data_IF_669011473321
#
_entry.id   IF_669011473321
#
_cell.length_a   1.000
_cell.length_b   1.000
_cell.length_c   1.000
_cell.angle_alpha   90.00
_cell.angle_beta   90.00
_cell.angle_gamma   90.00
#
_symmetry.space_group_name_H-M   'P 1'
#
loop_
_entity.id
_entity.type
_entity.pdbx_description
1 polymer ?
#
# COMPACT_ATOMS: atom_id res chain seq x y z
N UNK A 1 9.39 -21.88 -8.82
CA UNK A 1 8.00 -21.95 -9.81
C UNK A 1 8.00 -22.77 -10.96
N UNK A 2 7.23 -23.18 -11.35
CA UNK A 2 8.02 -24.31 -12.61
C UNK A 2 6.66 -23.65 -14.20
N UNK A 3 6.57 -22.15 -13.64
CA UNK A 3 6.10 -21.49 -15.40
C UNK A 3 6.90 -19.87 -14.73
N UNK A 4 6.76 -19.74 -15.73
CA UNK A 4 7.85 -18.09 -16.19
C UNK A 4 6.85 -17.44 -16.91
N UNK A 5 6.93 -15.77 -17.22
CA UNK A 5 6.46 -14.96 -17.77
C UNK A 5 6.86 -13.60 -17.54
N UNK A 6 6.49 -12.86 -18.17
CA UNK A 6 7.31 -11.51 -18.70
C UNK A 6 5.76 -9.99 -18.72
N UNK A 7 6.07 -9.28 -17.49
CA UNK A 7 5.41 -8.55 -17.51
C UNK A 7 5.61 -7.30 -17.94
N UNK A 8 5.06 -6.22 -18.35
CA UNK A 8 5.15 -4.81 -18.54
C UNK A 8 4.82 -4.30 -17.43
N UNK A 9 5.96 -3.65 -16.60
CA UNK A 9 5.92 -2.38 -15.43
C UNK A 9 5.68 -1.07 -16.00
N UNK A 10 5.80 -0.42 -16.92
CA UNK A 10 5.41 0.72 -17.66
C UNK A 10 4.43 1.42 -16.65
N UNK A 11 4.45 2.95 -16.32
CA UNK A 11 3.39 3.40 -15.51
C UNK A 11 2.63 4.53 -16.80
N UNK A 12 1.32 4.39 -15.97
CA UNK A 12 0.64 5.13 -17.09
C UNK A 12 0.93 6.97 -17.84
N UNK A 13 2.17 7.63 -17.19
CA UNK A 13 2.62 8.68 -17.19
C UNK A 13 3.90 8.25 -17.62
N UNK A 14 4.99 7.41 -17.24
CA UNK A 14 5.94 7.49 -17.43
C UNK A 14 6.49 5.93 -18.35
N UNK A 15 7.58 5.56 -19.13
CA UNK A 15 8.49 4.53 -19.59
C UNK A 15 8.55 3.61 -18.27
N UNK A 16 9.21 4.41 -17.16
CA UNK A 16 9.79 4.18 -15.98
C UNK A 16 8.98 4.27 -15.04
N UNK A 17 8.09 2.98 -14.34
CA UNK A 17 7.46 3.17 -12.92
C UNK A 17 8.47 3.66 -11.89
N UNK A 18 7.59 4.13 -11.08
CA UNK A 18 8.25 3.83 -9.55
C UNK A 18 7.16 2.69 -8.23
N UNK A 19 7.92 3.30 -7.56
CA UNK A 19 7.11 1.63 -6.27
C UNK A 19 5.89 2.15 -6.12
N UNK A 20 5.24 3.55 -6.06
CA UNK A 20 3.53 3.51 -6.05
C UNK A 20 3.09 3.50 -7.29
N UNK A 21 3.60 3.50 -8.24
CA UNK A 21 2.69 3.06 -9.50
C UNK A 21 2.62 1.74 -9.44
N UNK A 22 3.77 1.13 -9.11
CA UNK A 22 3.50 -0.63 -9.43
C UNK A 22 3.18 -1.48 -8.43
N UNK A 23 3.42 -0.60 -7.53
CA UNK A 23 2.54 -0.99 -6.25
C UNK A 23 0.83 -1.30 -6.43
N UNK A 24 0.45 -0.04 -6.54
CA UNK A 24 -0.63 0.29 -7.24
C UNK A 24 -1.03 -0.60 -8.61
N UNK A 25 -0.55 -0.86 -9.10
CA UNK A 25 -1.03 -1.71 -10.10
C UNK A 25 -0.90 -3.01 -9.92
N UNK A 26 -0.59 -3.57 -9.29
CA UNK A 26 -0.74 -5.38 -8.74
C UNK A 26 -1.97 -4.93 -7.76
N UNK A 27 -2.07 -3.92 -6.14
CA UNK A 27 -2.83 -4.04 -5.58
C UNK A 27 -4.47 -3.55 -6.58
N UNK A 28 -4.93 -2.91 -7.33
CA UNK A 28 -5.94 -2.43 -7.98
C UNK A 28 -6.45 -3.05 -9.20
N UNK A 29 -5.33 -3.30 -9.73
CA UNK A 29 -5.29 -4.11 -11.25
C UNK A 29 -5.58 -3.02 -12.23
N UNK A 30 -4.95 -1.65 -11.89
CA UNK A 30 -5.25 -0.57 -13.14
C UNK A 30 -3.92 0.00 -13.04
N UNK A 31 -3.06 0.43 -14.49
CA UNK A 31 -1.63 1.20 -13.92
C UNK A 31 -2.43 2.57 -13.89
N UNK A 32 -1.37 3.45 -12.56
CA UNK A 32 -1.52 4.67 -12.36
C UNK A 32 -0.43 5.71 -12.77
N UNK A 33 -0.71 6.40 -12.10
CA UNK A 33 0.99 7.77 -12.63
C UNK A 33 1.80 7.25 -11.76
N UNK A 34 3.17 7.89 -11.83
CA UNK A 34 4.28 7.86 -10.94
C UNK A 34 4.05 8.58 -9.44
N UNK A 35 4.14 7.76 -8.73
CA UNK A 35 3.53 8.15 -7.19
C UNK A 35 2.83 8.40 -6.45
N UNK A 36 2.05 7.71 -7.09
CA UNK A 36 0.02 6.91 -6.99
C UNK A 36 0.34 6.10 -5.74
N UNK A 37 -0.61 6.33 -4.49
CA UNK A 37 -0.93 5.07 -3.78
C UNK A 37 -2.27 5.24 -4.16
N UNK A 38 -2.64 3.34 -4.32
CA UNK A 38 -4.15 3.17 -4.20
C UNK A 38 -4.83 3.92 -5.15
N UNK A 39 -4.39 4.87 -6.05
CA UNK A 39 -5.18 5.40 -6.91
C UNK A 39 -5.56 5.51 -8.61
N UNK A 40 -6.56 5.36 -9.00
CA UNK A 40 -6.52 5.19 -10.45
C UNK A 40 -6.23 6.77 -11.27
N UNK A 41 -5.57 6.54 -12.37
CA UNK A 41 -5.47 7.72 -13.44
C UNK A 41 -6.03 8.79 -12.86
N UNK A 42 -7.09 9.17 -12.68
CA UNK A 42 -7.89 9.77 -12.30
C UNK A 42 -8.09 10.35 -11.22
N UNK A 43 -7.06 9.69 -10.33
CA UNK A 43 -6.58 10.81 -8.67
C UNK A 43 -8.12 10.26 -8.12
N UNK A 44 -8.88 9.02 -8.34
CA UNK A 44 -9.44 8.69 -7.90
C UNK A 44 -9.30 7.38 -6.76
N UNK A 45 -10.16 7.22 -5.55
CA UNK A 45 -9.50 5.84 -4.54
C UNK A 45 -10.47 4.93 -5.52
N UNK A 46 -9.51 3.03 -5.98
CA UNK A 46 -10.02 2.43 -6.11
C UNK A 46 -9.19 1.57 -5.59
N UNK A 47 -10.61 0.59 -5.31
CA UNK A 47 -10.58 -0.85 -4.29
C UNK A 47 -9.62 -1.51 -4.58
N UNK A 48 -8.58 -2.07 -3.39
CA UNK A 48 -7.53 -2.66 -3.36
C UNK A 48 -7.62 -4.06 -3.22
N UNK A 49 -6.64 -5.17 -3.47
CA UNK A 49 -6.94 -6.58 -2.86
C UNK A 49 -7.30 -6.92 -1.78
N UNK A 50 -6.76 -5.92 -0.74
CA UNK A 50 -6.91 -6.42 0.80
C UNK A 50 -8.35 -6.04 0.92
N UNK A 51 -8.80 -4.86 0.61
CA UNK A 51 -10.70 -4.47 1.14
C UNK A 51 -10.99 -5.22 0.12
N UNK A 52 -11.04 -6.32 -0.94
CA UNK A 52 -11.96 -7.28 -2.19
C UNK A 52 -12.16 -8.43 -1.07
N UNK A 53 -10.61 -9.01 0.01
CA UNK A 53 -10.85 -9.70 0.63
C UNK A 53 -11.03 -10.17 1.70
N UNK A 54 -10.88 -8.71 2.40
CA UNK A 54 -11.59 -8.65 3.61
C UNK A 54 -13.39 -8.64 3.59
N UNK A 55 -13.88 -7.59 2.35
CA UNK A 55 -14.78 -8.09 2.47
C UNK A 55 -15.57 -9.41 2.16
N UNK A 56 -14.70 -10.57 1.65
CA UNK A 56 -14.84 -11.80 1.37
C UNK A 56 -14.84 -12.39 3.15
N UNK A 57 -14.45 -11.59 3.77
CA UNK A 57 -13.92 -12.63 5.58
C UNK A 57 -12.69 -13.19 4.99
N UNK A 58 -12.15 -13.14 3.98
CA UNK A 58 -10.45 -13.72 4.29
C UNK A 58 -9.54 -12.85 5.05
N UNK A 59 -8.88 -13.43 5.87
CA UNK A 59 -7.69 -13.01 6.45
C UNK A 59 -6.82 -12.33 5.60
N UNK A 60 -6.29 -11.17 5.77
CA UNK A 60 -5.24 -10.06 5.46
C UNK A 60 -3.81 -9.71 5.62
N UNK A 61 -2.88 -10.22 5.19
CA UNK A 61 -1.30 -9.44 5.84
C UNK A 61 -0.80 -8.75 4.82
N UNK A 62 0.11 -7.80 5.37
CA UNK A 62 1.23 -6.90 4.40
C UNK A 62 2.29 -7.17 5.63
N UNK A 63 3.48 -7.66 4.99
CA UNK A 63 4.94 -7.58 5.44
C UNK A 63 6.12 -6.81 4.55
N UNK A 64 6.52 -5.82 5.17
CA UNK A 64 7.60 -5.24 4.81
C UNK A 64 8.53 -5.29 5.52
N UNK A 65 10.26 -5.35 4.90
CA UNK A 65 11.09 -4.95 5.85
C UNK A 65 11.07 -3.29 5.88
N UNK A 66 10.55 -2.30 5.00
CA UNK A 66 10.67 -1.25 4.99
C UNK A 66 9.53 -0.15 5.91
N UNK A 67 9.83 0.89 6.27
CA UNK A 67 8.90 1.35 6.73
C UNK A 67 7.44 1.44 6.36
N UNK A 68 6.84 1.02 6.91
CA UNK A 68 5.24 0.41 6.75
C UNK A 68 4.16 1.70 6.14
N UNK A 69 5.01 3.35 6.00
CA UNK A 69 4.34 3.91 5.51
C UNK A 69 5.05 4.25 4.25
N UNK A 70 5.88 3.30 3.79
CA UNK A 70 6.34 3.41 2.00
C UNK A 70 5.54 3.19 1.47
N UNK A 71 5.70 3.55 0.29
CA UNK A 71 5.07 2.96 -1.03
C UNK A 71 4.42 2.04 -1.52
N UNK A 72 5.57 0.87 -1.13
CA UNK A 72 4.90 -0.52 -1.93
C UNK A 72 3.76 -0.89 -0.69
N UNK A 73 4.47 -1.15 0.93
CA UNK A 73 2.79 -1.82 1.43
C UNK A 73 2.04 -0.89 1.71
N UNK A 74 1.94 0.38 1.39
CA UNK A 74 0.65 1.58 1.25
C UNK A 74 -0.07 1.41 0.34
N UNK A 75 0.27 0.61 -0.64
CA UNK A 75 -0.37 0.52 -2.02
C UNK A 75 -2.01 -0.35 -1.53
N UNK A 76 -1.71 -1.18 -0.54
CA UNK A 76 -2.33 -2.68 -0.27
C UNK A 76 -3.39 -1.65 0.74
N UNK A 77 -3.35 -0.57 1.07
CA UNK A 77 -4.35 -0.07 2.69
C UNK A 77 -4.65 1.17 2.36
N UNK A 78 -4.36 2.12 1.38
CA UNK A 78 -4.45 3.48 1.51
C UNK A 78 -4.68 4.16 0.09
N UNK A 79 -5.45 5.13 -0.42
CA UNK A 79 -5.55 5.48 -1.47
C UNK A 79 -5.08 7.69 -0.89
N UNK A 80 -3.62 7.95 -1.79
CA UNK A 80 -3.77 8.98 -1.56
C UNK A 80 -2.96 9.38 -2.88
N UNK A 81 -2.82 10.66 -3.22
CA UNK A 81 -2.47 10.93 -4.65
C UNK A 81 -0.99 11.13 -4.67
N UNK A 82 0.06 11.44 -4.01
CA UNK A 82 1.36 11.37 -3.46
C UNK A 82 1.52 10.40 -2.70
N UNK A 83 2.68 9.76 -2.83
CA UNK A 83 3.37 8.88 -1.83
C UNK A 83 3.69 9.82 -0.77
N UNK A 84 4.65 10.33 -0.94
CA UNK A 84 5.07 11.52 -0.01
C UNK A 84 4.20 11.67 1.29
N UNK A 85 2.24 11.41 0.76
CA UNK A 85 1.66 12.31 1.83
C UNK A 85 1.73 11.26 3.21
N UNK A 86 2.83 10.80 4.00
CA UNK A 86 3.12 9.64 4.56
C UNK A 86 2.32 9.89 6.16
N UNK A 87 1.73 11.10 6.46
CA UNK A 87 0.76 11.32 7.86
C UNK A 87 -0.10 10.90 7.37
N UNK A 88 -1.38 11.10 5.71
CA UNK A 88 -2.36 10.30 5.68
C UNK A 88 -2.22 8.93 5.70
N UNK A 89 -1.31 8.53 4.97
CA UNK A 89 -0.90 7.06 4.68
C UNK A 89 -1.29 6.31 6.02
N UNK A 90 -0.81 7.08 6.79
CA UNK A 90 -0.57 6.24 8.34
C UNK A 90 -2.03 6.40 8.92
N UNK A 91 -2.55 7.41 8.77
CA UNK A 91 -4.17 7.66 9.17
C UNK A 91 -4.98 7.05 8.85
N UNK A 92 -4.76 6.33 7.59
CA UNK A 92 -5.75 5.06 6.81
C UNK A 92 -4.99 3.66 6.81
N UNK A 93 -4.21 3.94 7.61
CA UNK A 93 -3.81 2.76 7.68
C UNK A 93 -4.61 1.98 9.42
N UNK A 94 -4.27 2.90 10.26
CA UNK A 94 -5.47 2.50 11.73
C UNK A 94 -6.95 2.57 11.51
N UNK A 95 -7.05 3.09 10.33
CA UNK A 95 -8.74 2.31 10.00
C UNK A 95 -8.62 1.87 8.97
N UNK A 96 -8.13 0.68 8.56
CA UNK A 96 -7.89 -0.38 6.80
C UNK A 96 -8.51 -1.38 7.89
N UNK A 97 -8.73 -2.63 7.07
CA UNK A 97 -9.31 -3.76 7.55
C UNK A 97 -8.26 -4.71 7.35
N UNK A 98 -7.11 -4.61 7.35
CA UNK A 98 -5.67 -5.36 7.55
C UNK A 98 -5.79 -6.19 8.85
N UNK A 99 -5.47 -7.28 8.58
CA UNK A 99 -5.44 -8.04 9.94
C UNK A 99 -4.27 -8.28 10.37
N UNK A 100 -3.08 -8.43 9.30
CA UNK A 100 -1.62 -8.35 10.33
C UNK A 100 -0.31 -7.25 9.29
N UNK A 101 0.27 -6.59 10.33
CA UNK A 101 0.73 -5.77 9.65
C UNK A 101 2.00 -5.68 10.12
N UNK A 102 3.11 -6.28 9.61
CA UNK A 102 4.86 -5.57 9.74
C UNK A 102 5.40 -5.04 9.11
N UNK A 103 5.84 -3.68 9.70
CA UNK A 103 7.28 -3.43 8.91
C UNK A 103 7.96 -2.43 9.85
N UNK A 104 8.89 -1.79 8.99
CA UNK A 104 9.73 -0.75 10.15
C UNK A 104 8.77 0.34 10.61
N UNK A 105 8.83 0.93 11.80
CA UNK A 105 7.95 2.16 12.35
C UNK A 105 9.00 3.33 12.27
N UNK A 106 9.34 3.70 10.93
CA UNK A 106 10.00 5.07 11.07
C UNK A 106 9.53 6.39 11.07
N UNK A 107 9.45 7.30 11.89
CA UNK A 107 9.26 8.56 11.76
C UNK A 107 7.82 8.57 12.92
N UNK A 108 6.54 7.77 12.52
CA UNK A 108 5.24 7.95 12.14
C UNK A 108 4.56 7.25 13.92
N UNK A 109 5.07 6.44 14.41
CA UNK A 109 4.86 6.11 15.35
C UNK A 109 5.22 6.53 16.90
N UNK A 110 6.64 7.52 16.73
CA UNK A 110 7.20 8.00 17.53
C UNK A 110 6.50 9.36 18.23
N UNK A 111 5.50 10.26 17.30
CA UNK A 111 4.71 11.06 17.31
C UNK A 111 3.21 11.04 18.32
N UNK A 112 2.66 10.11 17.38
CA UNK A 112 1.54 9.69 18.26
C UNK A 112 1.25 8.07 18.68
N UNK A 113 1.70 8.05 20.05
CA UNK A 113 1.77 7.06 20.86
C UNK A 113 0.04 6.40 21.23
N UNK A 114 -0.36 6.14 20.30
CA UNK A 114 -1.78 5.73 20.95
C UNK A 114 -2.72 5.54 19.82
N UNK A 115 -2.21 4.12 19.44
CA UNK A 115 -3.61 3.79 18.22
C UNK A 115 -2.97 2.33 18.11
N UNK A 116 -3.68 1.25 18.58
CA UNK A 116 -3.82 -0.26 18.81
C UNK A 116 -2.64 -1.31 18.31
N UNK A 117 -1.22 -0.55 19.31
CA UNK A 117 -0.14 -1.48 19.14
C UNK A 117 0.15 -2.86 19.46
N UNK A 118 -1.45 -3.39 18.82
CA UNK A 118 -1.38 -4.90 19.30
C UNK A 118 -1.15 -5.63 17.51
N UNK A 119 -0.46 -5.24 16.82
CA UNK A 119 -0.22 -6.46 15.57
C UNK A 119 1.30 -6.41 15.14
N UNK A 120 2.11 -4.98 15.55
CA UNK A 120 3.33 -4.88 15.08
C UNK A 120 3.96 -5.63 16.05
N UNK A 121 5.13 -6.78 15.33
CA UNK A 121 5.99 -7.41 15.76
C UNK A 121 7.59 -6.63 15.32
N UNK A 122 7.74 -5.70 15.54
CA UNK A 122 8.94 -5.38 15.28
C UNK A 122 10.08 -6.34 15.96
N UNK A 123 11.55 -6.61 15.25
CA UNK A 123 12.54 -7.55 15.89
C UNK A 123 13.61 -6.21 16.03
#
# INVERSE_FOLDING_TARGET
MPFTGFINTSSQSHKITDSGAGGTAFSIGKRSYNGSIGVAPDTLPAENITEMLSKKGYNTGVVSTSSVTHATPACFYAHVKLRKMEEEIARQLVHSDIDFLRGEAQGFCAKKRRVQLFRFFTI
#
